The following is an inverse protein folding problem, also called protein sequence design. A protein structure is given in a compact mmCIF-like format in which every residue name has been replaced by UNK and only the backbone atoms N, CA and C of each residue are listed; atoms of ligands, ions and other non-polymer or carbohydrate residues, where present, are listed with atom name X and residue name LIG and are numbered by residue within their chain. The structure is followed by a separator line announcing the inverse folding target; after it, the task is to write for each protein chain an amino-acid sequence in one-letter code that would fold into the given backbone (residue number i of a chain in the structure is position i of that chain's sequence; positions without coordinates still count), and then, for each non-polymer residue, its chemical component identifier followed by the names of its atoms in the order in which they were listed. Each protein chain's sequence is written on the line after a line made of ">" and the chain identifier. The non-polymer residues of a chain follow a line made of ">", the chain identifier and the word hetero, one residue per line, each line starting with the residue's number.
data_IF_245138665070
#
_entry.id   IF_245138665070
#
_cell.length_a   1.000
_cell.length_b   1.000
_cell.length_c   1.000
_cell.angle_alpha   90.00
_cell.angle_beta   90.00
_cell.angle_gamma   90.00
#
_symmetry.space_group_name_H-M   'P 1'
#
loop_
_entity.id
_entity.type
_entity.pdbx_description
1 polymer ?
#
# COMPACT_ATOMS: atom_id res chain seq x y z
N UNK A 1 -15.32 4.76 -6.48
CA UNK A 1 -15.74 3.74 -7.05
C UNK A 1 -14.85 2.67 -7.13
N UNK A 2 -15.20 1.98 -7.47
CA UNK A 2 -14.19 0.43 -7.48
C UNK A 2 -15.13 -0.58 -8.18
N UNK A 3 -14.50 -0.78 -9.75
CA UNK A 3 -14.59 -1.76 -10.37
C UNK A 3 -13.90 -2.93 -11.08
N UNK A 4 -13.63 -4.16 -10.89
CA UNK A 4 -12.91 -5.72 -10.85
C UNK A 4 -14.20 -6.82 -10.39
N UNK A 5 -13.37 -7.81 -10.45
CA UNK A 5 -13.62 -9.34 -10.31
C UNK A 5 -13.59 -9.68 -8.97
N UNK A 6 -14.48 -9.95 -8.24
CA UNK A 6 -14.56 -11.21 -7.04
C UNK A 6 -13.57 -12.33 -7.03
N UNK A 7 -12.71 -12.43 -6.28
CA UNK A 7 -11.96 -13.74 -6.06
C UNK A 7 -12.00 -14.22 -4.49
N UNK A 8 -12.33 -15.75 -4.57
CA UNK A 8 -11.92 -16.15 -3.10
C UNK A 8 -11.01 -16.57 -3.30
N UNK A 9 -10.13 -16.84 -1.97
CA UNK A 9 -8.96 -17.38 -1.83
C UNK A 9 -9.05 -17.82 -0.72
N UNK A 10 -7.63 -18.90 0.00
CA UNK A 10 -7.22 -19.49 1.43
C UNK A 10 -5.94 -19.77 1.83
N UNK A 11 -5.78 -19.74 3.10
CA UNK A 11 -4.43 -19.25 3.75
C UNK A 11 -4.53 -20.27 4.59
N UNK A 12 -3.64 -20.99 5.19
CA UNK A 12 -3.44 -21.47 6.49
C UNK A 12 -2.94 -20.52 7.78
N UNK A 13 -3.40 -20.14 8.84
CA UNK A 13 -3.09 -18.73 9.54
C UNK A 13 -1.78 -19.63 10.69
N UNK A 14 -1.21 -18.89 11.29
CA UNK A 14 -0.33 -19.08 12.35
C UNK A 14 -0.69 -20.40 13.51
N UNK A 15 -2.04 -20.85 13.62
CA UNK A 15 -2.79 -22.13 14.47
C UNK A 15 -3.02 -23.05 13.36
N UNK A 16 -2.55 -23.07 12.39
CA UNK A 16 -2.86 -24.13 11.26
C UNK A 16 -4.15 -24.23 10.96
N UNK A 17 -5.16 -22.81 11.50
CA UNK A 17 -6.61 -22.81 10.43
C UNK A 17 -7.07 -22.30 9.42
N UNK A 18 -7.95 -22.90 8.37
CA UNK A 18 -7.88 -22.93 7.06
C UNK A 18 -8.73 -21.46 7.19
N UNK A 19 -7.91 -20.39 6.70
CA UNK A 19 -9.15 -18.98 6.51
C UNK A 19 -9.55 -19.22 4.96
N UNK A 20 -10.77 -18.55 5.12
CA UNK A 20 -11.03 -17.93 3.18
C UNK A 20 -11.19 -16.79 3.19
N UNK A 21 -11.23 -16.16 2.44
CA UNK A 21 -11.32 -14.44 2.22
C UNK A 21 -11.73 -14.22 0.90
N UNK A 22 -12.71 -13.25 1.07
CA UNK A 22 -13.01 -12.89 -0.31
C UNK A 22 -13.01 -11.71 -0.78
N UNK A 23 -12.15 -11.36 -1.73
CA UNK A 23 -11.74 -10.13 -2.46
C UNK A 23 -12.05 -9.63 -3.83
N UNK A 24 -12.53 -7.88 -3.93
CA UNK A 24 -12.31 -7.91 -5.37
C UNK A 24 -10.85 -7.38 -5.60
N UNK A 25 -10.43 -8.03 -6.87
CA UNK A 25 -9.32 -7.93 -7.63
C UNK A 25 -10.38 -6.44 -8.52
N UNK A 26 -9.44 -5.23 -7.77
CA UNK A 26 -9.79 -4.14 -8.93
C UNK A 26 -8.81 -4.38 -9.98
N UNK A 27 -9.58 -3.37 -10.97
CA UNK A 27 -9.14 -3.31 -12.42
C UNK A 27 -9.00 -1.99 -12.77
N UNK A 28 -9.88 -1.08 -12.15
CA UNK A 28 -10.44 0.74 -12.29
C UNK A 28 -11.04 0.88 -10.59
N UNK A 29 -9.86 1.96 -10.20
CA UNK A 29 -10.40 2.62 -9.06
C UNK A 29 -10.61 4.30 -9.39
N UNK A 30 -11.35 4.94 -8.97
CA UNK A 30 -11.80 6.27 -8.49
C UNK A 30 -11.90 6.56 -7.04
N UNK A 31 -10.84 7.74 -7.00
CA UNK A 31 -11.43 7.85 -5.71
C UNK A 31 -12.76 9.31 -5.90
N UNK A 32 -13.60 8.90 -4.58
CA UNK A 32 -14.33 9.89 -5.02
C UNK A 32 -14.49 10.85 -3.76
N UNK A 33 -14.58 12.13 -4.04
CA UNK A 33 -14.71 13.51 -3.12
C UNK A 33 -15.77 12.70 -1.81
N UNK A 34 -14.72 13.43 -0.71
CA UNK A 34 -15.71 13.39 0.31
C UNK A 34 -16.79 14.43 0.18
N UNK A 35 -18.27 14.12 0.67
CA UNK A 35 -19.48 14.26 0.64
C UNK A 35 -19.17 15.60 1.27
N UNK A 36 -19.35 17.29 0.50
CA UNK A 36 -19.20 18.11 0.65
C UNK A 36 -20.33 18.45 2.06
N UNK A 37 -19.91 18.59 3.12
CA UNK A 37 -20.93 18.18 4.91
C UNK A 37 -19.99 18.25 5.79
N UNK A 38 -19.15 18.82 6.03
CA UNK A 38 -18.03 19.15 7.02
C UNK A 38 -16.90 19.97 6.98
N UNK A 39 -16.87 21.22 6.81
CA UNK A 39 -15.69 21.95 7.36
C UNK A 39 -14.49 22.32 6.66
N UNK A 40 -13.82 22.58 5.79
CA UNK A 40 -12.70 23.13 5.78
C UNK A 40 -11.71 21.86 5.00
N UNK A 41 -11.59 22.25 3.44
CA UNK A 41 -10.24 22.87 2.66
C UNK A 41 -9.05 21.76 3.37
N UNK A 42 -8.74 20.52 1.96
CA UNK A 42 -7.49 20.24 1.74
C UNK A 42 -7.67 19.86 0.04
N UNK A 43 -7.30 20.36 -0.35
CA UNK A 43 -7.07 20.31 -1.87
C UNK A 43 -5.81 19.32 -2.00
N UNK A 44 -6.21 18.33 -2.49
CA UNK A 44 -4.81 17.03 -2.39
C UNK A 44 -4.14 17.80 -3.70
N UNK A 45 -2.93 18.70 -3.26
CA UNK A 45 -1.99 18.71 -3.76
C UNK A 45 -1.33 17.42 -4.63
N UNK A 46 -0.99 17.69 -5.79
CA UNK A 46 -0.62 16.48 -6.42
C UNK A 46 1.00 16.58 -5.87
N UNK A 47 1.38 15.73 -5.17
CA UNK A 47 2.94 15.33 -5.01
C UNK A 47 2.96 14.82 -5.82
N UNK A 48 3.92 15.07 -6.52
CA UNK A 48 4.85 14.70 -7.25
C UNK A 48 5.91 14.57 -6.37
N UNK A 49 6.24 13.20 -6.16
CA UNK A 49 7.27 12.44 -5.96
C UNK A 49 7.99 12.41 -7.35
N UNK A 50 9.17 13.71 -7.09
CA UNK A 50 10.23 13.78 -7.63
C UNK A 50 11.54 12.96 -7.06
N UNK A 51 11.64 11.42 -7.17
CA UNK A 51 12.77 11.05 -6.63
C UNK A 51 13.55 10.99 -7.73
N UNK A 52 14.61 12.44 -7.15
CA UNK A 52 15.66 12.56 -7.34
C UNK A 52 16.85 12.18 -6.59
N UNK A 53 17.12 10.55 -6.48
CA UNK A 53 18.15 10.24 -5.75
C UNK A 53 19.16 11.26 -5.93
N UNK A 54 20.13 11.79 -4.85
CA UNK A 54 21.24 12.23 -4.84
C UNK A 54 22.01 12.09 -3.30
N UNK A 55 21.89 10.99 -3.08
CA UNK A 55 22.41 10.57 -1.42
C UNK A 55 24.21 9.94 -1.88
N UNK A 56 25.07 10.91 -1.39
CA UNK A 56 26.15 10.04 -1.10
C UNK A 56 27.00 9.30 -0.68
N UNK A 57 26.71 7.94 -1.20
CA UNK A 57 26.91 6.54 -0.54
C UNK A 57 28.10 7.08 0.63
N UNK A 58 27.73 6.87 1.98
CA UNK A 58 28.96 6.45 2.62
C UNK A 58 29.56 4.91 3.00
N UNK A 59 30.45 4.72 1.93
CA UNK A 59 30.77 3.42 1.36
C UNK A 59 31.41 2.39 2.77
N UNK A 60 30.91 2.70 4.04
CA UNK A 60 32.17 2.18 5.22
C UNK A 60 30.84 1.73 6.42
N UNK A 61 29.54 1.42 6.13
CA UNK A 61 29.08 0.19 7.17
C UNK A 61 29.05 -0.83 6.64
N UNK A 62 29.84 -2.30 6.94
CA UNK A 62 29.31 -3.59 6.41
C UNK A 62 28.18 -3.78 7.69
N UNK A 63 28.04 -3.50 8.75
CA UNK A 63 27.02 -4.19 9.58
C UNK A 63 25.64 -4.42 8.67
N UNK A 64 24.94 -3.47 8.16
CA UNK A 64 23.37 -3.58 7.90
C UNK A 64 23.15 -4.79 7.41
N UNK A 65 23.94 -5.55 6.39
CA UNK A 65 23.83 -6.56 5.80
C UNK A 65 22.96 -8.08 6.80
N UNK A 66 23.31 -7.82 8.11
CA UNK A 66 23.47 -9.15 8.15
C UNK A 66 21.67 -9.50 9.42
N UNK A 67 21.30 -8.57 9.67
CA UNK A 67 19.75 -8.69 10.14
C UNK A 67 18.58 -8.26 9.99
N UNK A 68 18.51 -8.87 8.77
CA UNK A 68 17.23 -9.03 8.48
C UNK A 68 16.43 -10.37 8.60
N UNK A 69 15.12 -10.48 9.46
CA UNK A 69 14.08 -11.20 10.20
C UNK A 69 13.86 -12.22 8.53
N UNK A 70 13.97 -13.20 8.76
CA UNK A 70 13.39 -14.49 7.81
C UNK A 70 12.31 -14.54 8.71
#
# INVERSE_FOLDING_TARGET
>A
YIEGKIRSRSYDDQNGVKRYITEIYADNVEMLNRRAGAGEGAGFQNDKHDTSYNDPVDLNDNSEADDLPF
#
